data_IF_558582860209
#
_entry.id   IF_558582860209
#
_cell.length_a   1.000
_cell.length_b   1.000
_cell.length_c   1.000
_cell.angle_alpha   90.00
_cell.angle_beta   90.00
_cell.angle_gamma   90.00
#
_symmetry.space_group_name_H-M   'P 1'
#
loop_
_entity.id
_entity.type
_entity.pdbx_description
1 polymer ?
#
# COMPACT_ATOMS: atom_id res chain seq x y z
N UNK A 1 -25.64 -11.83 28.58
CA UNK A 1 -25.59 -13.26 27.71
C UNK A 1 -27.01 -12.50 26.85
N UNK A 2 -27.26 -13.15 25.55
CA UNK A 2 -27.82 -13.48 24.44
C UNK A 2 -28.11 -15.00 24.70
N UNK A 3 -29.28 -15.38 24.47
CA UNK A 3 -29.64 -16.36 23.62
C UNK A 3 -29.18 -17.23 22.52
N UNK A 4 -29.68 -16.19 21.96
CA UNK A 4 -29.29 -16.61 20.30
C UNK A 4 -28.72 -15.78 19.48
N UNK A 5 -27.74 -15.60 18.28
CA UNK A 5 -27.52 -15.12 17.25
C UNK A 5 -28.09 -14.04 16.67
N UNK A 6 -29.74 -14.06 16.87
CA UNK A 6 -30.77 -12.82 16.19
C UNK A 6 -30.75 -11.40 17.05
N UNK A 7 -30.62 -11.88 18.72
CA UNK A 7 -29.93 -10.87 19.49
C UNK A 7 -29.08 -10.21 19.63
N UNK A 8 -27.96 -11.10 19.41
CA UNK A 8 -26.67 -10.56 19.42
C UNK A 8 -26.28 -9.56 18.02
N UNK A 9 -27.06 -9.75 16.79
CA UNK A 9 -26.57 -8.73 15.80
C UNK A 9 -28.50 -7.88 15.57
N UNK A 10 -28.98 -7.73 16.09
CA UNK A 10 -29.96 -6.93 16.10
C UNK A 10 -29.63 -5.29 16.17
N UNK A 11 -28.64 -4.98 16.79
CA UNK A 11 -28.45 -3.15 16.28
C UNK A 11 -27.39 -3.43 15.30
N UNK A 12 -26.99 -4.32 14.74
CA UNK A 12 -25.93 -4.44 13.92
C UNK A 12 -26.57 -3.90 12.08
N UNK A 13 -26.13 -2.84 11.50
CA UNK A 13 -26.02 -2.66 10.12
C UNK A 13 -25.45 -3.64 9.09
N UNK A 14 -24.47 -4.09 9.29
CA UNK A 14 -23.76 -4.92 8.47
C UNK A 14 -23.55 -6.15 9.79
N UNK A 15 -23.77 -7.44 9.02
CA UNK A 15 -23.06 -8.90 9.52
C UNK A 15 -22.75 -9.67 8.81
N UNK A 16 -21.39 -10.24 8.97
CA UNK A 16 -20.44 -10.88 8.21
C UNK A 16 -19.95 -12.15 9.06
N UNK A 17 -20.79 -13.28 8.53
CA UNK A 17 -20.43 -14.50 9.17
C UNK A 17 -19.37 -15.25 8.75
N UNK A 18 -18.23 -15.93 9.49
CA UNK A 18 -17.02 -16.87 8.66
C UNK A 18 -17.57 -18.19 8.23
N UNK A 19 -16.83 -18.66 7.36
CA UNK A 19 -17.29 -19.51 6.28
C UNK A 19 -16.09 -20.21 5.46
N UNK A 20 -15.56 -21.39 6.06
CA UNK A 20 -14.91 -22.18 5.11
C UNK A 20 -15.05 -23.20 3.70
N UNK A 21 -16.62 -23.18 3.59
CA UNK A 21 -17.35 -23.51 2.28
C UNK A 21 -18.06 -22.99 2.15
N UNK A 22 -18.31 -22.51 0.73
CA UNK A 22 -19.21 -22.66 -0.73
C UNK A 22 -20.68 -23.79 -0.67
N UNK A 23 -21.87 -23.34 0.16
CA UNK A 23 -22.27 -24.47 0.83
C UNK A 23 -23.72 -23.98 -0.34
N UNK A 24 -24.75 -24.75 -0.62
CA UNK A 24 -25.67 -25.13 -1.38
C UNK A 24 -26.33 -23.73 -2.68
N UNK A 25 -26.37 -22.50 -1.68
CA UNK A 25 -26.85 -21.20 -2.22
C UNK A 25 -25.63 -20.01 -2.19
N UNK A 26 -25.51 -19.46 -3.46
CA UNK A 26 -24.40 -19.04 -3.52
C UNK A 26 -24.90 -17.77 -2.77
N UNK A 27 -24.11 -17.19 -1.84
CA UNK A 27 -24.34 -16.22 -1.19
C UNK A 27 -22.75 -15.25 -1.17
N UNK A 28 -22.78 -13.46 -1.34
CA UNK A 28 -22.09 -12.82 -1.77
C UNK A 28 -20.66 -13.46 -0.76
N UNK A 29 -19.63 -14.08 -1.67
CA UNK A 29 -18.17 -14.11 -0.74
C UNK A 29 -17.56 -12.89 -0.57
N UNK A 30 -16.65 -12.71 0.06
CA UNK A 30 -15.59 -11.66 0.40
C UNK A 30 -14.54 -12.51 0.97
N UNK A 31 -13.38 -11.59 0.43
CA UNK A 31 -11.82 -11.81 0.90
C UNK A 31 -11.96 -11.16 2.34
N UNK A 32 -10.77 -11.59 2.91
CA UNK A 32 -10.54 -11.26 4.69
C UNK A 32 -10.48 -9.59 4.19
N UNK A 33 -9.33 -9.44 3.44
CA UNK A 33 -9.57 -8.10 2.95
C UNK A 33 -10.70 -6.90 2.21
N UNK A 34 -11.89 -7.40 1.34
CA UNK A 34 -12.92 -7.43 1.17
C UNK A 34 -13.95 -6.53 2.75
N UNK A 35 -13.72 -7.63 3.37
CA UNK A 35 -14.45 -7.99 4.71
C UNK A 35 -13.88 -6.93 5.50
N UNK A 36 -12.81 -6.43 5.70
CA UNK A 36 -12.06 -5.55 6.82
C UNK A 36 -12.64 -4.39 6.07
N UNK A 37 -12.32 -4.31 4.71
CA UNK A 37 -12.91 -2.57 4.50
C UNK A 37 -14.29 -2.28 4.48
N UNK A 38 -15.07 -3.13 4.14
CA UNK A 38 -16.64 -3.02 4.71
C UNK A 38 -16.66 -2.56 6.05
N UNK A 39 -16.09 -3.38 6.85
CA UNK A 39 -16.40 -3.39 8.51
C UNK A 39 -15.60 -2.42 8.80
N UNK A 40 -14.75 -1.64 8.14
CA UNK A 40 -13.91 -0.18 8.69
C UNK A 40 -14.65 0.86 8.40
N UNK A 41 -15.36 0.88 7.23
CA UNK A 41 -16.34 1.61 6.16
C UNK A 41 -17.97 1.95 7.06
N UNK A 42 -18.53 0.71 6.88
CA UNK A 42 -19.87 0.62 7.86
C UNK A 42 -19.69 1.05 9.24
N UNK A 43 -18.18 0.68 9.89
CA UNK A 43 -18.04 1.31 11.76
C UNK A 43 -18.23 2.26 11.63
N UNK A 44 -18.22 2.92 10.52
CA UNK A 44 -17.86 4.51 11.15
C UNK A 44 -19.48 5.41 11.35
N UNK A 45 -20.76 4.83 10.77
CA UNK A 45 -21.97 5.13 10.95
C UNK A 45 -22.72 4.14 11.64
N UNK A 46 -22.16 3.05 12.21
CA UNK A 46 -23.08 1.97 12.94
C UNK A 46 -22.47 1.06 13.10
N UNK A 47 -23.61 0.13 14.04
CA UNK A 47 -22.76 -1.20 14.71
C UNK A 47 -22.38 -1.97 13.61
N UNK A 48 -21.32 -3.01 13.25
CA UNK A 48 -21.06 -4.24 12.40
C UNK A 48 -20.55 -5.45 13.96
N UNK A 49 -20.88 -6.32 12.68
CA UNK A 49 -21.33 -7.45 13.20
C UNK A 49 -20.04 -8.88 12.80
N UNK A 50 -18.65 -9.24 12.88
CA UNK A 50 -18.32 -9.86 12.83
C UNK A 50 -18.45 -11.47 13.53
N UNK A 51 -19.32 -12.63 12.64
CA UNK A 51 -19.95 -13.33 13.63
C UNK A 51 -18.74 -15.03 13.20
N UNK A 52 -18.49 -15.28 14.05
CA UNK A 52 -17.44 -16.85 14.23
C UNK A 52 -18.45 -17.60 14.86
N UNK A 53 -18.17 -18.98 13.28
CA UNK A 53 -18.78 -20.73 14.06
C UNK A 53 -18.07 -21.17 15.19
N UNK A 54 -18.63 -21.69 15.56
CA UNK A 54 -18.15 -23.03 16.37
C UNK A 54 -17.08 -23.82 15.89
N UNK A 55 -15.70 -24.21 16.80
CA UNK A 55 -14.42 -24.82 16.29
C UNK A 55 -14.57 -25.97 15.56
N UNK A 56 -15.48 -26.83 15.99
CA UNK A 56 -15.75 -27.91 15.36
C UNK A 56 -17.23 -27.70 14.09
N UNK A 57 -17.63 -26.94 14.12
CA UNK A 57 -19.17 -27.26 12.92
C UNK A 57 -19.01 -26.06 12.57
N UNK A 58 -18.41 -25.01 12.90
CA UNK A 58 -18.66 -23.34 12.03
C UNK A 58 -19.89 -23.05 12.50
N UNK A 59 -20.24 -22.09 11.26
CA UNK A 59 -22.03 -21.62 11.48
C UNK A 59 -23.03 -22.82 11.18
N UNK A 60 -23.67 -22.52 11.51
CA UNK A 60 -24.96 -23.55 10.96
C UNK A 60 -25.80 -22.74 10.04
N UNK A 61 -26.84 -23.37 9.00
CA UNK A 61 -27.47 -22.80 7.93
C UNK A 61 -27.95 -21.90 8.49
N UNK A 62 -29.04 -22.36 9.65
CA UNK A 62 -29.53 -20.83 9.88
C UNK A 62 -29.22 -19.23 10.12
N UNK A 63 -27.90 -19.65 11.30
CA UNK A 63 -26.96 -18.97 11.23
C UNK A 63 -26.04 -17.97 10.34
N UNK A 64 -25.99 -18.60 9.36
CA UNK A 64 -25.44 -18.07 7.91
C UNK A 64 -26.57 -17.00 7.17
N UNK A 65 -27.62 -18.02 7.28
CA UNK A 65 -28.95 -16.90 6.74
C UNK A 65 -29.39 -15.44 7.16
N UNK A 66 -28.37 -15.50 8.68
CA UNK A 66 -29.04 -14.08 9.38
C UNK A 66 -27.60 -13.29 8.72
N UNK A 67 -26.71 -13.92 8.05
CA UNK A 67 -25.40 -12.36 7.56
C UNK A 67 -25.89 -11.91 6.25
N UNK A 68 -25.27 -10.95 6.20
CA UNK A 68 -25.29 -9.90 4.98
C UNK A 68 -24.13 -10.71 4.07
N UNK A 69 -23.09 -10.65 4.41
CA UNK A 69 -21.63 -11.61 3.71
C UNK A 69 -21.50 -12.58 4.91
N UNK A 70 -20.14 -13.19 3.30
CA UNK A 70 -19.72 -14.51 4.08
C UNK A 70 -18.34 -14.40 3.89
N UNK A 71 -17.23 -14.37 4.68
CA UNK A 71 -15.97 -14.56 4.48
C UNK A 71 -15.12 -15.82 4.48
N UNK A 72 -14.35 -15.71 3.82
CA UNK A 72 -13.60 -16.82 3.46
C UNK A 72 -12.20 -16.45 3.99
N UNK A 73 -11.56 -17.22 4.31
CA UNK A 73 -10.03 -17.08 4.67
C UNK A 73 -9.13 -17.61 3.67
N UNK A 74 -8.62 -17.62 2.89
CA UNK A 74 -8.11 -18.85 1.77
C UNK A 74 -7.15 -19.39 2.74
N UNK A 75 -7.08 -20.42 2.75
CA UNK A 75 -6.47 -21.59 3.23
C UNK A 75 -6.17 -22.76 1.98
N UNK A 76 -5.26 -23.77 2.73
CA UNK A 76 -5.31 -25.22 1.80
C UNK A 76 -6.61 -25.61 1.45
N UNK A 77 -6.68 -26.22 0.32
CA UNK A 77 -7.94 -26.99 -0.09
C UNK A 77 -7.74 -28.41 0.44
N UNK A 78 -7.15 -29.35 0.96
CA UNK A 78 -7.00 -30.07 1.77
C UNK A 78 -7.61 -30.12 2.99
N UNK A 79 -6.92 -28.56 4.01
CA UNK A 79 -6.79 -28.16 4.96
C UNK A 79 -7.43 -26.97 5.01
N UNK A 80 -8.82 -26.51 4.99
CA UNK A 80 -9.27 -24.80 4.97
C UNK A 80 -9.56 -24.73 5.89
N UNK A 81 -9.99 -25.44 7.22
CA UNK A 81 -10.04 -24.95 8.39
C UNK A 81 -9.36 -24.41 9.81
N UNK A 82 -9.14 -23.42 9.71
CA UNK A 82 -8.44 -22.63 10.90
C UNK A 82 -9.54 -22.51 12.24
N UNK A 83 -8.48 -22.87 12.81
CA UNK A 83 -8.92 -23.23 14.28
C UNK A 83 -9.80 -21.35 14.93
N UNK A 84 -10.43 -21.36 16.07
CA UNK A 84 -11.65 -20.23 15.74
C UNK A 84 -9.94 -18.82 16.09
N UNK A 85 -9.29 -18.78 17.02
CA UNK A 85 -8.27 -18.19 17.40
C UNK A 85 -7.60 -17.69 16.12
N UNK A 86 -6.94 -18.64 14.91
CA UNK A 86 -6.50 -17.98 13.78
C UNK A 86 -7.08 -17.10 12.89
N UNK A 87 -8.49 -17.64 12.53
CA UNK A 87 -9.51 -17.12 12.13
C UNK A 87 -9.63 -15.26 12.57
N UNK A 88 -10.06 -15.53 13.85
CA UNK A 88 -10.66 -14.50 14.73
C UNK A 88 -9.09 -13.24 14.74
N UNK A 89 -7.83 -13.98 14.36
CA UNK A 89 -6.26 -12.94 14.43
C UNK A 89 -6.29 -12.36 13.09
N UNK A 90 -6.45 -13.77 12.17
CA UNK A 90 -6.44 -13.01 10.76
C UNK A 90 -7.66 -11.74 10.05
N UNK A 91 -8.59 -11.96 10.31
CA UNK A 91 -9.98 -10.90 10.27
C UNK A 91 -9.46 -9.48 11.17
N UNK A 92 -8.86 -9.87 12.42
CA UNK A 92 -8.78 -8.71 13.08
C UNK A 92 -7.26 -7.68 12.91
N UNK A 93 -6.37 -8.43 11.74
CA UNK A 93 -5.38 -8.11 11.08
C UNK A 93 -5.53 -7.34 10.26
N UNK A 94 -6.40 -7.95 9.15
CA UNK A 94 -7.18 -7.29 8.17
C UNK A 94 -7.88 -6.22 8.35
N UNK A 95 -8.94 -5.96 9.44
CA UNK A 95 -9.49 -4.99 10.17
C UNK A 95 -8.73 -3.67 10.30
N UNK A 96 -7.26 -4.16 10.96
CA UNK A 96 -6.69 -2.83 11.38
C UNK A 96 -5.30 -2.31 10.46
N UNK A 97 -5.49 -3.37 9.25
CA UNK A 97 -4.68 -2.96 8.08
C UNK A 97 -5.03 -1.91 7.30
N UNK A 98 -7.06 -2.01 7.47
CA UNK A 98 -7.59 -1.59 6.75
C UNK A 98 -7.99 0.24 7.40
N UNK A 99 -8.23 -0.10 8.56
CA UNK A 99 -8.35 1.37 9.56
C UNK A 99 -6.91 1.92 9.71
N UNK A 100 -5.41 1.63 9.50
CA UNK A 100 -4.60 2.29 9.31
C UNK A 100 -4.22 3.00 8.02
N UNK A 101 -5.23 2.13 6.36
CA UNK A 101 -5.22 2.64 5.50
C UNK A 101 -6.28 4.20 5.37
N UNK A 102 -7.28 3.25 5.93
CA UNK A 102 -8.13 5.10 6.06
C UNK A 102 -7.69 6.08 7.13
N UNK A 103 -7.07 6.16 8.02
CA UNK A 103 -6.48 6.90 8.67
C UNK A 103 -5.35 7.38 8.22
N UNK A 104 -4.48 6.56 7.58
CA UNK A 104 -3.37 7.52 6.35
C UNK A 104 -3.62 8.08 5.66
N UNK A 105 -4.65 7.57 4.38
CA UNK A 105 -5.37 8.70 3.86
C UNK A 105 -5.57 10.05 4.29
N UNK A 106 -6.03 10.15 5.76
CA UNK A 106 -5.97 11.46 6.11
C UNK A 106 -4.42 12.14 6.89
N UNK A 107 -3.68 11.05 6.85
CA UNK A 107 -2.36 12.03 7.62
C UNK A 107 -1.14 11.84 6.73
N UNK A 108 -1.14 11.10 5.87
CA UNK A 108 -0.27 10.74 4.72
C UNK A 108 0.49 12.18 4.10
N UNK A 109 1.19 13.36 4.55
CA UNK A 109 2.20 13.82 4.39
C UNK A 109 3.31 12.88 4.00
N UNK A 110 3.31 12.39 2.60
CA UNK A 110 4.76 11.53 1.92
C UNK A 110 5.93 12.68 2.42
N UNK A 111 5.94 13.96 3.28
CA UNK A 111 7.15 14.53 3.44
C UNK A 111 7.98 13.72 4.89
N UNK A 112 7.47 13.02 5.43
CA UNK A 112 7.61 12.96 7.12
C UNK A 112 9.24 12.85 6.86
N UNK A 113 9.59 12.02 5.90
CA UNK A 113 11.33 11.45 5.38
C UNK A 113 11.86 12.29 5.00
N UNK A 114 11.61 13.06 4.60
CA UNK A 114 12.77 14.37 3.86
C UNK A 114 12.30 15.89 4.55
N UNK A 115 13.33 16.15 5.06
CA UNK A 115 13.55 17.49 5.75
C UNK A 115 13.68 19.08 4.94
N UNK A 116 13.71 18.40 3.40
CA UNK A 116 13.57 19.17 2.72
C UNK A 116 12.62 18.96 1.74
N UNK A 117 11.73 20.48 0.97
CA UNK A 117 11.02 20.04 -0.05
C UNK A 117 11.40 19.36 -1.29
N UNK A 118 11.13 18.30 -2.24
CA UNK A 118 10.90 17.89 -3.09
C UNK A 118 11.47 19.33 -4.54
N UNK A 119 12.92 18.55 -5.30
CA UNK A 119 12.96 19.33 -6.45
C UNK A 119 12.10 19.24 -7.63
N UNK A 120 11.28 20.27 -8.08
CA UNK A 120 10.75 20.52 -8.95
C UNK A 120 10.97 20.20 -10.27
N UNK A 121 10.45 19.74 -11.25
CA UNK A 121 10.54 19.06 -12.35
C UNK A 121 11.56 19.98 -12.94
N UNK A 122 11.39 21.67 -12.73
CA UNK A 122 12.60 22.32 -13.61
C UNK A 122 14.05 22.68 -12.90
N UNK A 123 14.18 22.36 -11.83
CA UNK A 123 15.48 22.32 -10.93
C UNK A 123 15.86 20.68 -11.73
N UNK A 124 15.42 19.53 -11.73
CA UNK A 124 15.62 18.56 -11.72
C UNK A 124 16.52 18.60 -13.09
N UNK A 125 15.42 19.33 -14.53
CA UNK A 125 16.15 19.33 -15.64
C UNK A 125 16.94 19.69 -15.79
N UNK A 126 17.32 21.58 -15.02
CA UNK A 126 18.60 21.93 -15.28
C UNK A 126 19.75 21.32 -14.65
N UNK A 127 19.63 20.35 -13.38
CA UNK A 127 20.26 19.25 -12.93
C UNK A 127 20.72 18.77 -14.18
N UNK A 128 19.66 17.87 -15.17
CA UNK A 128 20.35 16.67 -16.13
C UNK A 128 21.14 17.61 -17.23
N UNK A 129 20.61 18.81 -17.83
CA UNK A 129 21.43 19.64 -19.08
C UNK A 129 22.86 20.14 -18.34
N UNK A 130 22.74 20.22 -16.90
CA UNK A 130 24.16 20.68 -15.76
C UNK A 130 25.34 19.15 -16.21
N UNK A 131 24.58 17.93 -15.86
CA UNK A 131 25.04 16.76 -15.78
C UNK A 131 25.60 15.80 -17.09
N UNK A 132 25.17 16.32 -18.12
CA UNK A 132 25.12 16.00 -19.64
C UNK A 132 26.17 17.00 -20.15
N UNK A 133 26.36 18.39 -20.12
CA UNK A 133 27.67 19.15 -20.48
C UNK A 133 28.95 18.94 -19.49
N UNK A 134 28.68 18.75 -18.01
CA UNK A 134 30.04 18.05 -17.69
C UNK A 134 30.15 16.58 -17.77
N UNK A 135 29.65 15.71 -18.60
CA UNK A 135 29.81 14.56 -18.81
C UNK A 135 30.48 14.76 -20.29
N UNK A 136 30.04 15.24 -21.01
CA UNK A 136 30.74 15.62 -22.45
C UNK A 136 32.12 16.75 -21.92
N UNK A 137 32.44 17.51 -21.07
CA UNK A 137 33.61 18.44 -20.95
C UNK A 137 34.69 17.49 -20.38
N UNK A 138 34.10 16.25 -20.12
CA UNK A 138 35.00 14.99 -19.36
C UNK A 138 35.21 14.30 -20.42
N UNK A 139 35.15 14.02 -21.42
CA UNK A 139 34.73 13.15 -22.43
C UNK A 139 34.54 11.80 -22.16
N UNK A 140 33.30 11.16 -21.40
CA UNK A 140 32.73 10.37 -20.38
C UNK A 140 31.56 10.07 -21.39
N UNK A 141 30.84 11.29 -22.36
CA UNK A 141 29.76 11.14 -23.09
C UNK A 141 30.19 11.96 -24.78
N UNK A 142 29.90 11.30 -25.52
CA UNK A 142 29.88 11.48 -26.69
C UNK A 142 28.34 11.58 -27.68
N UNK A 143 27.79 13.06 -27.64
CA UNK A 143 27.08 13.41 -28.13
C UNK A 143 26.66 12.93 -29.72
N UNK A 144 27.44 12.77 -30.57
CA UNK A 144 27.66 12.12 -31.48
C UNK A 144 26.71 10.61 -31.68
N UNK A 145 27.67 9.86 -30.60
CA UNK A 145 27.27 8.72 -30.42
C UNK A 145 26.86 7.97 -28.75
N UNK A 146 25.06 9.24 -28.75
CA UNK A 146 24.63 9.27 -26.98
C UNK A 146 24.29 7.49 -26.26
N UNK A 147 24.24 6.94 -27.31
CA UNK A 147 23.86 5.67 -27.04
C UNK A 147 22.14 6.03 -26.40
N UNK A 148 22.31 5.23 -24.84
CA UNK A 148 20.71 5.66 -24.11
C UNK A 148 21.23 5.98 -22.73
N UNK A 149 22.71 6.96 -22.86
CA UNK A 149 23.08 7.61 -21.47
C UNK A 149 22.00 8.27 -20.55
N UNK A 150 21.63 9.54 -21.08
CA UNK A 150 21.19 10.36 -20.41
C UNK A 150 19.08 10.13 -20.43
N UNK A 151 18.89 9.18 -20.92
CA UNK A 151 17.80 8.20 -20.73
C UNK A 151 17.59 7.79 -19.45
N UNK A 152 19.22 6.91 -19.37
CA UNK A 152 19.42 5.87 -18.08
C UNK A 152 19.14 7.22 -17.22
N UNK A 153 20.23 8.15 -16.90
CA UNK A 153 20.60 8.87 -15.96
C UNK A 153 19.11 9.84 -15.42
N UNK A 154 18.24 10.13 -16.51
CA UNK A 154 17.32 10.51 -16.16
C UNK A 154 16.17 9.55 -15.56
N UNK A 155 16.24 8.15 -15.81
CA UNK A 155 15.37 6.99 -15.40
C UNK A 155 16.03 7.18 -13.83
N UNK A 156 17.26 7.31 -13.66
CA UNK A 156 17.74 6.89 -12.38
C UNK A 156 17.21 7.60 -10.80
N UNK A 157 17.88 9.06 -12.14
CA UNK A 157 17.36 10.24 -10.90
C UNK A 157 15.80 10.41 -10.46
N UNK A 158 14.90 9.96 -11.57
CA UNK A 158 13.32 10.29 -11.47
C UNK A 158 12.98 9.51 -10.18
N UNK A 159 13.33 8.36 -10.15
CA UNK A 159 12.97 6.51 -9.30
C UNK A 159 12.74 7.58 -8.08
N UNK A 160 14.35 7.94 -8.06
CA UNK A 160 14.58 8.57 -6.73
C UNK A 160 13.67 9.76 -6.22
N UNK A 161 13.19 10.17 -6.69
CA UNK A 161 12.72 11.46 -6.04
C UNK A 161 13.31 12.44 -5.33
N UNK A 162 14.83 12.97 -5.57
CA UNK A 162 15.31 14.09 -4.99
C UNK A 162 14.99 14.99 -4.92
N UNK A 163 15.43 15.07 -3.20
CA UNK A 163 15.14 16.78 -2.72
C UNK A 163 16.08 17.76 -3.09
N UNK A 164 15.52 19.34 -2.54
CA UNK A 164 16.26 20.19 -3.23
C UNK A 164 17.96 20.22 -2.66
N UNK A 165 18.02 19.96 -1.48
CA UNK A 165 19.60 20.00 -1.08
C UNK A 165 20.28 18.34 -1.75
N UNK A 166 19.75 17.91 -1.68
CA UNK A 166 20.55 16.53 -2.18
C UNK A 166 21.03 16.87 -3.65
N UNK A 167 20.24 17.53 -4.60
CA UNK A 167 20.11 18.29 -5.91
C UNK A 167 21.16 19.30 -5.74
N UNK A 168 21.11 20.33 -5.09
CA UNK A 168 22.43 21.51 -5.04
C UNK A 168 23.66 20.49 -4.55
N UNK A 169 23.69 19.58 -3.45
CA UNK A 169 24.61 18.71 -3.72
C UNK A 169 25.69 18.33 -4.94
N UNK A 170 24.51 17.38 -5.55
CA UNK A 170 24.92 16.84 -6.92
C UNK A 170 25.69 17.69 -8.03
N UNK A 171 24.78 19.38 -8.39
CA UNK A 171 25.13 20.18 -8.58
C UNK A 171 26.84 21.00 -8.41
N UNK A 172 26.70 20.69 -7.03
CA UNK A 172 28.42 21.61 -6.57
C UNK A 172 29.10 20.19 -7.06
N UNK A 173 28.98 19.25 -6.87
CA UNK A 173 29.91 18.64 -7.49
C UNK A 173 30.39 18.60 -8.76
N UNK A 174 29.15 18.89 -9.65
CA UNK A 174 29.28 19.47 -11.27
C UNK A 174 30.07 20.67 -11.11
N UNK A 175 29.52 21.81 -10.97
CA UNK A 175 30.33 22.87 -10.58
C UNK A 175 31.75 22.89 -10.68
N UNK A 176 32.19 21.69 -9.42
CA UNK A 176 33.74 21.64 -8.77
C UNK A 176 34.37 21.22 -10.18
N UNK A 177 33.84 20.13 -10.61
CA UNK A 177 34.62 19.21 -12.01
C UNK A 177 35.07 20.51 -12.98
N UNK A 178 33.68 20.91 -13.34
CA UNK A 178 34.15 22.02 -13.93
C UNK A 178 35.14 23.13 -14.61
N UNK A 179 35.13 23.67 -12.93
CA UNK A 179 36.24 24.79 -12.36
C UNK A 179 37.38 23.50 -12.40
N UNK A 180 37.67 22.70 -12.40
CA UNK A 180 39.02 22.31 -12.16
C UNK A 180 39.83 21.56 -13.89
N UNK A 181 38.30 21.69 -14.82
CA UNK A 181 38.69 21.32 -16.27
C UNK A 181 39.36 22.58 -16.68
N UNK A 182 38.88 23.71 -16.24
CA UNK A 182 39.21 24.85 -17.09
C UNK A 182 40.63 25.12 -16.02
N UNK A 183 40.98 25.08 -14.89
CA UNK A 183 42.23 25.40 -14.69
C UNK A 183 43.35 24.41 -15.20
N UNK A 184 43.18 23.06 -15.53
CA UNK A 184 44.14 22.73 -16.56
C UNK A 184 44.08 23.06 -17.54
N UNK A 185 43.44 24.14 -18.51
CA UNK A 185 43.95 24.54 -19.73
C UNK A 185 44.25 25.96 -19.61
N UNK A 186 44.30 26.61 -18.38
CA UNK A 186 45.00 27.79 -18.20
C UNK A 186 46.67 27.24 -18.07
#
# INVERSE_FOLDING_TARGET
>A
MVSDLKQAIAGCSLVIGTSARSRSIPWPMLTPEQSAEKVVTEGQQAEVALVFGREDAGLNNEELQQCHFHVQIPADDEYSSLNLAAAVMVLSYEIRKAALKLADQSDRKEDEYWDQAKATGGQVEHFYDHLERVMVAINFHDPGNPRQLMQRMRRLFGRIRIDVMELNILRGILTNIELNIRKDTD
#
